data_IF_031434217426
#
_entry.id   IF_031434217426
#
_cell.length_a   1.000
_cell.length_b   1.000
_cell.length_c   1.000
_cell.angle_alpha   90.00
_cell.angle_beta   90.00
_cell.angle_gamma   90.00
#
_symmetry.space_group_name_H-M   'P 1'
#
loop_
_entity.id
_entity.type
_entity.pdbx_description
1 polymer ?
#
# COMPACT_ATOMS: atom_id res chain seq x y z
N UNK A 1 46.05 2.43 76.02
CA UNK A 1 46.95 2.43 74.67
C UNK A 1 45.29 1.19 73.90
N UNK A 2 44.64 1.71 73.11
CA UNK A 2 44.99 2.43 72.08
C UNK A 2 43.84 3.00 71.79
N UNK A 3 43.82 4.44 71.34
CA UNK A 3 42.77 5.11 70.64
C UNK A 3 42.50 5.04 69.00
N UNK A 4 41.56 4.54 68.32
CA UNK A 4 41.45 4.42 66.88
C UNK A 4 41.35 5.54 66.62
N UNK A 5 41.73 5.97 65.04
CA UNK A 5 41.22 7.35 64.99
C UNK A 5 39.85 6.88 63.67
N UNK A 6 39.32 8.17 63.46
CA UNK A 6 38.38 8.35 62.71
C UNK A 6 38.90 8.67 61.24
N UNK A 7 38.14 7.67 60.60
CA UNK A 7 38.04 7.89 59.22
C UNK A 7 37.44 8.98 57.29
N UNK A 8 37.83 10.00 57.15
CA UNK A 8 36.74 11.11 56.58
C UNK A 8 37.23 9.77 55.47
N UNK A 9 35.67 10.11 54.91
CA UNK A 9 35.32 9.99 53.24
C UNK A 9 34.74 10.43 52.47
N UNK A 10 34.49 11.32 52.06
CA UNK A 10 34.11 12.06 50.36
C UNK A 10 33.06 11.76 50.19
N UNK A 11 32.42 13.10 50.20
CA UNK A 11 31.28 13.81 49.28
C UNK A 11 31.23 12.93 47.91
N UNK A 12 29.24 12.29 47.35
CA UNK A 12 29.16 11.10 46.51
C UNK A 12 28.80 12.81 45.54
N UNK A 13 29.01 12.84 44.22
CA UNK A 13 28.52 14.11 43.60
C UNK A 13 27.35 12.95 42.55
N UNK A 14 26.29 12.71 42.60
CA UNK A 14 24.94 12.14 41.71
C UNK A 14 25.82 12.22 40.68
N UNK A 15 26.18 11.31 39.96
CA UNK A 15 26.49 11.59 38.68
C UNK A 15 25.38 12.37 37.27
N UNK A 16 25.65 12.69 36.45
CA UNK A 16 25.02 13.22 35.44
C UNK A 16 24.34 12.09 34.82
N UNK A 17 23.13 12.67 34.87
CA UNK A 17 21.72 12.07 34.21
C UNK A 17 21.87 11.79 32.63
N UNK A 18 22.15 10.71 32.09
CA UNK A 18 21.80 10.26 31.07
C UNK A 18 20.32 10.40 30.71
N UNK A 19 20.21 11.13 29.95
CA UNK A 19 18.70 10.98 29.26
C UNK A 19 18.89 10.50 28.16
N UNK A 20 17.34 9.21 28.11
CA UNK A 20 17.23 8.28 27.88
C UNK A 20 17.23 7.89 26.41
N UNK A 21 18.04 7.45 25.79
CA UNK A 21 17.99 7.23 23.89
C UNK A 21 16.46 6.96 23.38
N UNK A 22 15.61 6.32 24.39
CA UNK A 22 14.48 6.20 23.88
C UNK A 22 13.69 6.89 23.32
N UNK A 23 13.57 8.07 24.14
CA UNK A 23 13.25 9.41 24.11
C UNK A 23 13.56 10.29 22.86
N UNK A 24 14.54 10.09 22.54
CA UNK A 24 15.32 10.98 20.97
C UNK A 24 15.11 10.32 20.00
N UNK A 25 14.63 8.56 20.17
CA UNK A 25 14.82 7.96 18.91
C UNK A 25 13.17 8.34 18.49
N UNK A 26 12.19 8.29 19.12
CA UNK A 26 10.91 8.66 19.53
C UNK A 26 10.40 10.20 18.88
N UNK A 27 11.25 10.92 19.23
CA UNK A 27 11.56 12.55 18.55
C UNK A 27 11.90 12.55 17.74
N UNK A 28 13.29 11.88 16.98
CA UNK A 28 13.80 11.94 16.09
C UNK A 28 13.06 11.39 14.79
N UNK A 29 11.98 10.36 14.74
CA UNK A 29 11.41 9.56 14.05
C UNK A 29 10.12 10.52 13.85
N UNK A 30 9.64 10.78 15.04
CA UNK A 30 8.30 11.75 14.89
C UNK A 30 8.71 13.18 13.80
N UNK A 31 10.02 13.60 13.74
CA UNK A 31 10.36 14.71 13.05
C UNK A 31 10.28 14.11 12.00
N UNK A 32 11.10 13.35 11.31
CA UNK A 32 11.06 12.51 10.23
C UNK A 32 9.75 12.01 9.42
N UNK A 33 8.93 11.68 9.95
CA UNK A 33 7.40 11.80 9.45
C UNK A 33 6.61 13.24 9.47
N UNK A 34 6.87 14.18 10.17
CA UNK A 34 6.56 15.39 10.23
C UNK A 34 7.06 15.59 8.36
N UNK A 35 8.32 15.73 8.51
CA UNK A 35 8.96 16.09 7.01
C UNK A 35 8.54 15.47 5.61
N UNK A 36 8.10 14.00 5.87
CA UNK A 36 7.75 13.23 4.50
C UNK A 36 5.85 13.74 4.81
N UNK A 37 5.30 13.90 5.29
CA UNK A 37 4.30 14.22 5.25
C UNK A 37 4.06 16.18 4.61
N UNK A 38 5.43 17.07 5.02
CA UNK A 38 5.08 18.13 4.53
C UNK A 38 5.58 18.19 2.56
N UNK A 39 6.88 16.80 2.95
CA UNK A 39 7.55 16.49 1.12
C UNK A 39 5.69 16.47 0.84
N UNK A 40 5.09 15.17 0.96
CA UNK A 40 3.38 14.65 0.19
C UNK A 40 2.80 16.25 -0.03
N UNK A 41 2.87 17.15 0.77
CA UNK A 41 2.05 18.41 0.41
C UNK A 41 2.74 19.03 -0.54
N UNK A 42 4.45 19.13 -0.36
CA UNK A 42 4.85 19.81 -1.86
C UNK A 42 4.87 19.14 -2.79
N UNK A 43 4.78 18.00 -2.62
CA UNK A 43 4.64 16.80 -4.36
C UNK A 43 3.20 17.58 -4.79
N UNK A 44 2.45 17.52 -3.59
CA UNK A 44 1.09 17.66 -4.19
C UNK A 44 0.44 18.80 -4.57
N UNK A 45 1.43 20.15 -4.34
CA UNK A 45 1.02 21.19 -4.99
C UNK A 45 1.92 21.76 -5.80
N UNK A 46 3.47 21.19 -5.94
CA UNK A 46 4.28 21.85 -6.59
C UNK A 46 4.54 20.63 -7.94
N UNK A 47 3.48 19.59 -7.43
CA UNK A 47 3.57 18.51 -8.89
C UNK A 47 4.74 18.29 -9.13
N UNK A 48 5.14 16.73 -9.96
CA UNK A 48 5.65 15.62 -9.59
C UNK A 48 7.26 16.06 -9.93
N UNK A 49 7.89 16.88 -10.37
CA UNK A 49 8.74 17.76 -10.37
C UNK A 49 9.93 18.11 -9.22
N UNK A 50 8.89 18.01 -8.45
CA UNK A 50 9.35 18.70 -7.18
C UNK A 50 10.99 18.23 -6.46
N UNK A 51 11.73 19.20 -6.30
CA UNK A 51 13.10 18.49 -6.25
C UNK A 51 13.41 18.68 -4.05
N UNK A 52 14.15 17.82 -3.86
CA UNK A 52 14.40 17.67 -2.38
C UNK A 52 14.64 19.56 -1.40
N UNK A 53 15.55 20.77 -2.94
CA UNK A 53 15.51 21.87 -2.24
C UNK A 53 14.06 22.61 -2.28
N UNK A 54 12.81 22.22 -2.90
CA UNK A 54 12.16 22.64 -2.55
C UNK A 54 10.94 22.23 -1.82
N UNK A 55 11.02 20.94 -1.62
CA UNK A 55 10.51 20.19 -0.40
C UNK A 55 11.00 21.54 1.32
N UNK A 56 12.73 20.95 1.23
CA UNK A 56 13.25 22.33 2.29
C UNK A 56 12.71 23.67 2.37
N UNK A 57 12.57 24.15 1.38
CA UNK A 57 11.81 25.70 1.39
C UNK A 57 10.06 25.41 1.93
N UNK A 58 9.22 24.52 1.28
CA UNK A 58 8.17 24.32 1.68
C UNK A 58 8.42 23.71 3.39
N UNK A 59 8.84 23.49 4.22
CA UNK A 59 8.87 22.96 5.42
C UNK A 59 9.66 23.99 5.62
N UNK A 60 10.18 24.98 5.62
CA UNK A 60 10.86 26.54 6.10
C UNK A 60 12.14 25.98 7.15
N UNK A 61 12.93 24.71 6.30
CA UNK A 61 14.22 24.34 6.86
C UNK A 61 15.49 24.67 5.85
N UNK A 62 16.20 24.61 6.43
CA UNK A 62 17.67 24.91 5.72
C UNK A 62 17.80 23.42 5.10
N UNK A 63 18.49 23.08 3.60
CA UNK A 63 19.03 21.72 3.28
C UNK A 63 19.87 21.17 4.40
N UNK A 64 20.54 21.29 5.25
CA UNK A 64 21.06 21.09 5.86
C UNK A 64 20.82 20.69 7.12
N UNK A 65 19.41 21.25 7.58
CA UNK A 65 18.52 20.98 8.57
C UNK A 65 17.81 19.72 8.29
N UNK A 66 17.16 19.72 6.58
CA UNK A 66 16.44 18.81 6.47
C UNK A 66 17.33 17.36 6.18
N UNK A 67 18.85 17.25 5.77
CA UNK A 67 19.63 16.31 5.93
C UNK A 67 20.21 15.20 7.13
N UNK A 68 19.85 16.57 8.16
CA UNK A 68 20.29 16.06 9.50
C UNK A 68 19.16 14.84 9.61
N UNK A 69 18.07 14.67 8.95
CA UNK A 69 17.05 13.12 9.25
C UNK A 69 16.99 12.36 8.30
N UNK A 70 17.77 12.88 7.18
CA UNK A 70 17.53 11.47 6.50
C UNK A 70 19.29 11.53 5.68
N UNK A 71 19.23 10.06 5.12
CA UNK A 71 21.08 9.96 4.43
C UNK A 71 20.84 10.05 3.36
N UNK A 72 20.68 11.48 2.94
CA UNK A 72 20.62 12.34 1.92
C UNK A 72 19.11 12.22 1.23
N UNK A 73 19.14 12.59 -0.50
CA UNK A 73 17.86 12.89 -1.11
C UNK A 73 17.28 11.39 -1.10
N UNK A 74 17.83 10.17 -1.70
CA UNK A 74 17.82 8.82 -1.43
C UNK A 74 16.79 8.32 -0.20
N UNK A 75 17.31 8.95 0.74
CA UNK A 75 16.60 8.18 1.55
C UNK A 75 15.03 9.18 2.36
N UNK A 76 14.82 10.64 1.68
CA UNK A 76 13.82 11.22 1.50
C UNK A 76 12.86 10.57 0.57
N UNK A 77 13.05 10.35 -0.16
CA UNK A 77 13.02 9.85 -1.16
C UNK A 77 12.09 8.51 -1.18
N UNK A 78 12.57 7.49 -0.56
CA UNK A 78 12.13 6.05 0.29
C UNK A 78 11.57 6.38 1.22
N UNK A 79 11.24 7.41 2.37
CA UNK A 79 10.58 7.68 3.42
C UNK A 79 8.82 8.12 3.01
N UNK A 80 9.03 8.80 1.78
CA UNK A 80 8.07 9.45 0.44
C UNK A 80 6.95 8.11 0.25
N UNK A 81 8.43 7.15 -0.41
CA UNK A 81 7.73 6.06 -1.39
C UNK A 81 7.02 4.86 0.02
N UNK A 82 7.57 4.82 1.26
CA UNK A 82 6.80 4.00 2.04
C UNK A 82 5.85 4.76 3.03
N UNK A 83 5.73 5.97 2.98
CA UNK A 83 4.62 6.66 3.27
C UNK A 83 3.36 7.13 2.38
N UNK A 84 4.11 6.97 0.98
CA UNK A 84 2.75 6.17 0.11
C UNK A 84 1.87 5.30 0.18
N UNK A 85 2.89 3.98 0.24
CA UNK A 85 2.42 2.73 0.28
C UNK A 85 1.64 2.67 1.35
N UNK A 86 2.13 2.75 2.49
CA UNK A 86 1.11 2.80 3.42
C UNK A 86 -0.24 3.41 3.43
N UNK A 87 -0.64 4.51 2.67
CA UNK A 87 -1.43 5.37 1.95
C UNK A 87 -2.71 4.68 1.72
N UNK A 88 -1.93 4.06 0.44
CA UNK A 88 -2.77 3.13 -0.18
C UNK A 88 -3.09 1.55 0.38
N UNK A 89 -2.31 1.02 0.75
CA UNK A 89 -2.47 -0.36 1.69
C UNK A 89 -3.83 0.26 3.15
N UNK A 90 -3.48 1.28 3.68
CA UNK A 90 -4.84 1.80 3.99
C UNK A 90 -6.27 2.15 3.55
N UNK A 91 -5.93 2.83 2.39
CA UNK A 91 -7.44 2.79 1.83
C UNK A 91 -7.81 1.61 1.17
N UNK A 92 -7.22 0.71 0.69
CA UNK A 92 -7.39 -0.90 0.09
C UNK A 92 -7.64 -1.56 1.32
N UNK A 93 -7.55 -1.39 2.87
CA UNK A 93 -7.61 -2.37 3.54
C UNK A 93 -8.75 -3.02 4.14
N UNK A 94 -10.31 -1.70 3.84
CA UNK A 94 -11.34 -2.29 3.37
C UNK A 94 -11.98 -3.26 2.59
N UNK A 95 -10.84 -3.34 1.20
CA UNK A 95 -11.33 -4.30 0.12
C UNK A 95 -10.79 -5.82 0.56
N UNK A 96 -10.19 -5.78 1.85
CA UNK A 96 -9.90 -7.61 2.05
C UNK A 96 -10.44 -8.44 2.75
N UNK A 97 -11.93 -7.55 3.08
CA UNK A 97 -12.76 -8.36 3.63
C UNK A 97 -14.15 -8.18 2.47
N UNK A 98 -14.73 -8.77 1.93
CA UNK A 98 -15.16 -9.01 0.49
C UNK A 98 -16.78 -8.90 1.33
N UNK A 99 -17.57 -8.15 1.15
CA UNK A 99 -18.90 -7.97 1.64
C UNK A 99 -20.08 -7.65 0.15
N UNK A 100 -20.66 -8.27 0.10
CA UNK A 100 -21.93 -8.35 -1.12
C UNK A 100 -21.74 -8.91 -2.26
N UNK A 101 -21.93 -8.67 -3.10
CA UNK A 101 -21.68 -9.92 -4.66
C UNK A 101 -20.06 -9.65 -5.15
N UNK A 102 -19.97 -10.29 -6.05
CA UNK A 102 -18.47 -9.98 -6.47
C UNK A 102 -18.39 -8.72 -7.54
N UNK A 103 -19.34 -8.36 -8.34
CA UNK A 103 -19.23 -7.04 -8.70
C UNK A 103 -19.01 -6.17 -7.97
N UNK A 104 -20.03 -6.17 -6.74
CA UNK A 104 -19.55 -4.94 -5.50
C UNK A 104 -18.48 -5.15 -5.03
N UNK A 105 -17.73 -6.47 -4.87
CA UNK A 105 -16.42 -6.52 -4.22
C UNK A 105 -15.53 -5.71 -4.84
N UNK A 106 -15.67 -6.10 -6.43
CA UNK A 106 -14.14 -5.53 -7.96
C UNK A 106 -14.66 -4.70 -7.70
N UNK A 107 -15.77 -3.95 -7.76
CA UNK A 107 -16.25 -2.46 -8.06
C UNK A 107 -15.43 -1.48 -6.56
N UNK A 108 -16.01 -2.05 -5.98
CA UNK A 108 -15.54 -1.69 -4.34
C UNK A 108 -13.50 -1.44 -4.62
N UNK A 109 -13.23 -2.80 -4.74
CA UNK A 109 -11.75 -2.38 -4.92
C UNK A 109 -11.09 -1.37 -5.91
N UNK A 110 -11.41 -1.75 -6.99
CA UNK A 110 -11.19 -1.03 -8.02
C UNK A 110 -11.33 0.73 -8.26
N UNK A 111 -12.45 0.92 -7.72
CA UNK A 111 -13.11 2.16 -7.23
C UNK A 111 -11.81 3.23 -6.36
N UNK A 112 -11.60 2.15 -4.99
CA UNK A 112 -10.74 2.97 -4.22
C UNK A 112 -9.78 3.02 -4.97
N UNK A 113 -8.91 2.43 -5.58
CA UNK A 113 -7.47 2.47 -5.99
C UNK A 113 -7.25 3.28 -7.20
N UNK A 114 -8.51 3.49 -8.49
CA UNK A 114 -8.47 4.56 -9.11
C UNK A 114 -8.71 5.69 -8.56
N UNK A 115 -9.57 5.89 -7.52
CA UNK A 115 -10.18 7.21 -6.72
C UNK A 115 -8.84 7.78 -5.94
N UNK A 116 -7.89 6.71 -5.82
CA UNK A 116 -6.78 7.19 -4.77
C UNK A 116 -5.39 7.81 -5.60
N UNK A 117 -5.68 6.92 -6.84
CA UNK A 117 -4.54 7.66 -7.65
C UNK A 117 -4.37 8.91 -8.29
N UNK A 118 -6.10 9.26 -8.62
CA UNK A 118 -6.59 10.00 -9.29
C UNK A 118 -6.45 11.42 -8.17
N UNK A 119 -6.96 10.96 -6.85
CA UNK A 119 -6.55 12.06 -6.43
C UNK A 119 -4.97 12.64 -5.45
N UNK A 120 -4.27 11.47 -5.93
CA UNK A 120 -2.65 11.64 -5.65
C UNK A 120 -1.86 11.89 -7.18
N UNK A 121 -2.28 12.23 -8.24
CA UNK A 121 -1.71 11.74 -9.55
C UNK A 121 0.14 12.34 -9.44
N UNK A 122 -0.05 13.88 -8.71
CA UNK A 122 1.44 13.82 -8.52
C UNK A 122 2.26 12.86 -7.91
N UNK A 123 1.70 12.59 -6.66
CA UNK A 123 2.83 11.73 -5.76
C UNK A 123 2.89 10.37 -6.65
N UNK A 124 2.18 9.75 -7.13
CA UNK A 124 2.37 8.69 -8.30
C UNK A 124 3.20 8.99 -9.18
N UNK A 125 3.34 10.24 -10.13
CA UNK A 125 4.39 10.12 -10.95
C UNK A 125 5.72 10.98 -10.39
N UNK A 126 5.49 11.35 -9.43
CA UNK A 126 6.53 11.70 -8.58
C UNK A 126 7.46 9.92 -8.26
N UNK A 127 6.98 8.93 -7.64
CA UNK A 127 7.22 7.82 -7.27
C UNK A 127 7.71 7.25 -8.79
N UNK A 128 6.88 7.46 -9.51
CA UNK A 128 7.32 6.06 -10.87
C UNK A 128 8.32 6.98 -11.61
N UNK A 129 8.87 8.33 -11.73
CA UNK A 129 10.26 9.41 -12.17
C UNK A 129 11.01 8.75 -11.04
N UNK A 130 10.92 8.57 -9.52
CA UNK A 130 12.00 8.03 -8.91
C UNK A 130 12.85 6.59 -9.03
N UNK A 131 11.73 5.74 -9.28
CA UNK A 131 11.64 4.35 -9.59
C UNK A 131 12.81 4.06 -10.82
N UNK A 132 12.40 4.77 -11.91
CA UNK A 132 12.96 4.96 -13.27
C UNK A 132 14.51 5.38 -12.83
N UNK A 133 15.19 6.34 -12.30
CA UNK A 133 16.57 6.99 -12.01
C UNK A 133 17.90 6.07 -11.30
N UNK A 134 18.11 5.84 -12.83
CA UNK A 134 19.83 5.55 -12.44
C UNK A 134 20.16 5.36 -10.99
N UNK A 135 20.89 4.52 -10.14
CA UNK A 135 21.78 4.66 -9.23
C UNK A 135 20.84 4.69 -7.89
N UNK A 136 19.81 5.21 -7.74
CA UNK A 136 19.01 5.09 -6.96
C UNK A 136 19.08 3.81 -6.11
N UNK A 137 19.70 3.67 -4.96
CA UNK A 137 19.32 2.34 -4.13
C UNK A 137 17.91 2.69 -3.33
N UNK A 138 16.90 3.52 -4.16
CA UNK A 138 15.45 3.73 -3.98
C UNK A 138 14.78 2.35 -3.99
N UNK A 139 13.55 1.61 -3.35
CA UNK A 139 13.17 0.97 -3.36
C UNK A 139 11.93 0.80 -4.81
N UNK A 140 11.56 0.68 -5.79
CA UNK A 140 10.68 0.44 -6.71
C UNK A 140 9.58 0.86 -5.85
N UNK A 141 8.83 1.78 -4.89
CA UNK A 141 7.69 1.79 -4.45
C UNK A 141 6.38 0.96 -4.93
N UNK A 142 6.25 1.68 -6.91
CA UNK A 142 5.28 0.75 -7.15
C UNK A 142 4.92 -0.57 -7.40
N UNK A 143 6.43 -1.06 -7.16
CA UNK A 143 6.08 -2.69 -7.49
C UNK A 143 6.10 -3.04 -5.85
N UNK A 144 6.68 -2.44 -4.66
CA UNK A 144 6.53 -2.83 -3.49
C UNK A 144 5.16 -2.65 -3.29
N UNK A 145 4.19 -1.70 -3.72
CA UNK A 145 2.86 -1.63 -3.36
C UNK A 145 2.21 -2.56 -4.21
N UNK A 146 2.49 -2.84 -5.51
CA UNK A 146 1.79 -4.15 -6.51
C UNK A 146 1.87 -5.74 -5.66
N UNK A 147 3.43 -5.83 -5.08
CA UNK A 147 3.78 -6.76 -4.50
C UNK A 147 2.54 -7.25 -3.24
N UNK A 148 2.57 -6.30 -2.44
CA UNK A 148 2.12 -5.94 -1.15
C UNK A 148 0.23 -6.12 -1.80
N UNK A 149 -0.32 -5.30 -2.26
CA UNK A 149 -1.54 -5.39 -3.02
C UNK A 149 -1.90 -7.35 -3.66
N UNK A 150 -0.93 -7.91 -4.28
CA UNK A 150 -1.00 -9.17 -4.89
C UNK A 150 -0.79 -10.09 -4.36
N UNK A 151 -0.39 -10.19 -2.62
CA UNK A 151 -0.40 -11.11 -1.86
C UNK A 151 -1.01 -10.69 -0.93
N UNK A 152 -1.64 -9.64 -0.60
CA UNK A 152 -3.13 -9.41 0.14
C UNK A 152 -4.32 -9.97 -0.80
N UNK A 153 -4.34 -10.11 -1.98
CA UNK A 153 -5.54 -10.88 -2.78
C UNK A 153 -5.48 -12.19 -3.10
N UNK A 154 -4.06 -12.55 -3.38
CA UNK A 154 -3.80 -14.06 -3.35
C UNK A 154 -4.61 -14.78 -1.81
N UNK A 155 -4.35 -14.25 -0.81
CA UNK A 155 -4.85 -14.78 0.31
C UNK A 155 -5.80 -14.61 0.56
N UNK A 156 -6.50 -13.92 0.01
CA UNK A 156 -8.38 -13.89 -0.06
C UNK A 156 -8.95 -14.85 -1.25
N UNK A 157 -8.00 -14.93 -2.47
CA UNK A 157 -8.16 -15.84 -3.44
C UNK A 157 -7.91 -17.10 -2.95
N UNK A 158 -7.31 -17.57 -2.18
CA UNK A 158 -6.79 -18.80 -1.46
C UNK A 158 -7.81 -19.32 -0.56
N UNK A 159 -8.59 -18.55 0.36
CA UNK A 159 -9.67 -18.99 1.01
C UNK A 159 -10.71 -19.06 0.19
N UNK A 160 -10.99 -18.48 -0.82
CA UNK A 160 -11.89 -18.52 -1.60
C UNK A 160 -12.37 -19.77 -2.72
N UNK A 161 -11.31 -20.12 -3.59
CA UNK A 161 -11.00 -21.79 -4.10
C UNK A 161 -10.84 -22.45 -3.44
N UNK A 162 -10.38 -22.19 -2.21
CA UNK A 162 -10.25 -23.72 -1.00
C UNK A 162 -12.02 -24.00 -0.55
N UNK A 163 -12.84 -23.04 -0.69
CA UNK A 163 -13.76 -23.20 -0.17
C UNK A 163 -14.97 -23.71 -1.29
N UNK A 164 -14.63 -23.15 -2.68
CA UNK A 164 -15.19 -23.61 -4.01
C UNK A 164 -14.54 -24.97 -4.15
N UNK A 165 -13.63 -25.49 -4.19
CA UNK A 165 -12.71 -26.92 -4.52
C UNK A 165 -11.97 -26.45 -5.82
N UNK A 166 -11.55 -25.35 -5.45
CA UNK A 166 -10.83 -25.37 -7.31
C UNK A 166 -9.62 -24.98 -7.13
N UNK A 167 -8.94 -25.68 -7.90
CA UNK A 167 -7.49 -26.09 -7.83
C UNK A 167 -6.90 -25.24 -9.02
N UNK A 168 -6.65 -23.61 -8.30
CA UNK A 168 -6.01 -22.37 -8.98
C UNK A 168 -4.64 -22.03 -8.72
N UNK A 169 -3.85 -21.60 -9.08
CA UNK A 169 -2.66 -20.59 -8.35
C UNK A 169 -3.37 -19.48 -8.20
N UNK A 170 -3.72 -19.34 -6.67
CA UNK A 170 -4.04 -17.80 -6.11
C UNK A 170 -3.24 -17.13 -6.50
N UNK A 171 -2.27 -17.31 -6.02
CA UNK A 171 -0.87 -16.26 -6.20
C UNK A 171 -0.82 -16.30 -7.70
N UNK A 172 -0.27 -16.81 -8.56
CA UNK A 172 0.00 -15.94 -9.77
C UNK A 172 -2.09 -15.09 -10.17
N UNK A 173 -3.11 -15.86 -10.84
CA UNK A 173 -4.16 -15.62 -10.52
C UNK A 173 -4.22 -13.54 -9.87
N UNK A 174 -4.01 -13.70 -8.41
CA UNK A 174 -4.08 -12.36 -8.05
C UNK A 174 -2.80 -11.43 -8.64
N UNK A 175 -1.74 -11.64 -8.68
CA UNK A 175 -0.67 -10.95 -9.37
C UNK A 175 -0.61 -10.45 -11.13
N UNK A 176 -1.51 -11.22 -12.00
CA UNK A 176 -2.05 -11.14 -13.27
C UNK A 176 -3.22 -10.30 -12.90
N UNK A 177 -4.28 -10.27 -11.74
CA UNK A 177 -5.17 -9.07 -11.53
C UNK A 177 -4.62 -7.75 -11.34
N UNK A 178 -3.39 -7.64 -10.15
CA UNK A 178 -2.93 -6.16 -9.60
C UNK A 178 -2.36 -5.87 -10.57
N UNK A 179 -1.61 -6.08 -11.28
CA UNK A 179 -0.55 -5.61 -12.53
C UNK A 179 -1.34 -5.08 -13.85
N UNK A 180 -2.37 -6.10 -14.33
CA UNK A 180 -3.37 -5.69 -15.39
C UNK A 180 -4.40 -3.96 -14.96
N UNK A 181 -4.64 -3.76 -13.29
CA UNK A 181 -5.41 -2.94 -12.76
C UNK A 181 -4.31 -1.86 -12.93
N UNK A 182 -3.51 -2.00 -12.10
CA UNK A 182 -1.87 -1.20 -12.17
C UNK A 182 -1.46 -0.78 -13.59
N UNK A 183 -1.22 -1.55 -14.57
CA UNK A 183 -0.49 -0.99 -16.14
C UNK A 183 -1.91 -0.14 -16.22
N UNK A 184 -3.18 -0.76 -16.43
CA UNK A 184 -4.02 0.14 -16.72
C UNK A 184 -4.42 1.11 -16.87
N UNK A 185 -4.27 1.68 -15.08
CA UNK A 185 -4.55 2.60 -14.40
C UNK A 185 -3.29 3.51 -14.69
N UNK A 186 -2.02 3.24 -14.49
CA UNK A 186 -1.16 4.04 -15.37
C UNK A 186 -1.06 4.81 -16.55
N UNK A 187 -0.97 4.00 -17.67
CA UNK A 187 -1.54 4.21 -18.62
C UNK A 187 -2.55 5.25 -18.77
N UNK A 188 -3.99 5.10 -18.07
CA UNK A 188 -4.97 6.10 -17.99
C UNK A 188 -4.60 7.34 -17.68
N UNK A 189 -3.76 7.13 -16.57
CA UNK A 189 -3.42 8.33 -15.79
C UNK A 189 -2.76 9.18 -16.48
N UNK A 190 -1.46 8.72 -17.22
CA UNK A 190 -0.93 9.68 -18.56
C UNK A 190 -1.33 9.96 -19.56
N UNK A 191 -2.64 9.15 -20.38
CA UNK A 191 -3.03 9.48 -21.34
C UNK A 191 -4.70 9.09 -21.37
N UNK A 192 -5.45 9.69 -20.67
CA UNK A 192 -6.88 9.39 -20.20
C UNK A 192 -7.90 9.37 -21.33
N UNK A 193 -7.64 9.92 -22.56
CA UNK A 193 -8.05 10.44 -24.06
C UNK A 193 -9.39 11.01 -23.73
N UNK A 194 -10.45 10.18 -24.08
CA UNK A 194 -11.71 10.23 -24.33
C UNK A 194 -12.69 9.50 -23.08
N UNK A 195 -11.30 8.47 -22.10
CA UNK A 195 -12.06 7.71 -21.33
C UNK A 195 -12.48 8.18 -20.36
N UNK A 196 -13.41 8.29 -19.38
CA UNK A 196 -14.16 8.92 -18.26
C UNK A 196 -13.27 7.89 -17.25
N UNK A 197 -13.56 8.56 -15.90
CA UNK A 197 -12.81 7.35 -14.50
C UNK A 197 -13.87 6.89 -14.57
N UNK A 198 -15.13 6.79 -14.58
CA UNK A 198 -16.38 5.82 -14.14
C UNK A 198 -16.10 4.75 -15.55
N UNK A 199 -15.83 5.41 -16.67
CA UNK A 199 -15.92 3.86 -17.68
C UNK A 199 -14.46 3.17 -18.01
N UNK A 200 -13.41 3.61 -17.28
CA UNK A 200 -11.98 2.91 -16.89
C UNK A 200 -12.47 1.77 -15.52
N UNK A 201 -13.28 2.73 -14.14
CA UNK A 201 -13.46 1.34 -13.52
C UNK A 201 -14.68 -0.01 -14.13
N UNK A 202 -15.67 0.71 -14.70
CA UNK A 202 -17.14 -0.16 -15.28
C UNK A 202 -15.58 -1.18 -16.52
N UNK A 203 -14.68 -1.13 -17.60
CA UNK A 203 -14.25 -1.51 -17.90
C UNK A 203 -13.31 -2.95 -16.97
N UNK A 204 -12.92 -2.35 -15.64
CA UNK A 204 -11.58 -3.21 -15.51
C UNK A 204 -12.22 -3.80 -14.54
N UNK A 205 -13.84 -3.63 -13.72
CA UNK A 205 -14.58 -4.64 -12.74
C UNK A 205 -14.65 -5.24 -13.98
N UNK A 206 -15.58 -5.65 -14.88
CA UNK A 206 -15.81 -6.18 -16.25
C UNK A 206 -14.53 -7.57 -16.38
N UNK A 207 -13.38 -6.90 -16.60
CA UNK A 207 -12.49 -7.58 -17.23
C UNK A 207 -11.72 -8.51 -15.95
N UNK A 208 -11.71 -8.12 -15.20
CA UNK A 208 -11.31 -8.69 -13.68
C UNK A 208 -12.24 -9.96 -13.20
N UNK A 209 -13.62 -9.29 -13.45
CA UNK A 209 -14.47 -10.74 -13.13
C UNK A 209 -14.65 -11.83 -14.08
N UNK A 210 -14.34 -11.64 -15.70
CA UNK A 210 -14.25 -12.67 -16.49
C UNK A 210 -12.88 -13.20 -16.20
N UNK A 211 -11.75 -12.59 -16.09
CA UNK A 211 -10.66 -14.02 -15.21
C UNK A 211 -10.71 -14.43 -13.92
N UNK A 212 -11.57 -13.82 -13.03
CA UNK A 212 -11.77 -14.70 -11.92
C UNK A 212 -12.79 -15.78 -12.29
N UNK A 213 -13.93 -15.72 -13.05
CA UNK A 213 -15.15 -16.53 -13.60
C UNK A 213 -14.41 -17.55 -14.40
N UNK A 214 -13.93 -17.16 -15.27
CA UNK A 214 -12.60 -18.09 -16.33
C UNK A 214 -12.20 -19.41 -15.28
N UNK A 215 -11.46 -18.51 -14.11
CA UNK A 215 -10.55 -19.72 -13.12
C UNK A 215 -11.81 -20.55 -12.82
N UNK A 216 -12.81 -19.70 -11.82
CA UNK A 216 -13.58 -20.41 -11.59
C UNK A 216 -14.65 -21.75 -12.26
N UNK A 217 -14.87 -20.96 -13.40
CA UNK A 217 -15.20 -22.36 -14.52
C UNK A 217 -14.30 -23.39 -14.67
N UNK A 218 -13.21 -23.53 -15.31
CA UNK A 218 -12.26 -24.57 -14.83
C UNK A 218 -11.74 -25.21 -13.79
N UNK A 219 -12.21 -24.90 -13.06
CA UNK A 219 -12.86 -25.79 -11.79
C UNK A 219 -14.02 -25.83 -11.57
N UNK A 220 -14.92 -26.04 -13.02
CA UNK A 220 -16.44 -26.28 -12.78
C UNK A 220 -17.17 -25.60 -11.79
N UNK A 221 -16.82 -24.21 -11.47
CA UNK A 221 -18.02 -23.45 -10.51
C UNK A 221 -18.59 -22.27 -11.65
N UNK A 222 -19.94 -22.66 -11.40
CA UNK A 222 -21.17 -21.31 -11.80
C UNK A 222 -21.39 -20.55 -10.95
N UNK A 223 -20.69 -19.32 -11.28
CA UNK A 223 -21.22 -18.13 -10.00
C UNK A 223 -22.15 -17.13 -10.61
N UNK A 224 -22.58 -16.87 -10.39
CA UNK A 224 -23.25 -15.19 -10.66
C UNK A 224 -22.55 -13.92 -10.16
N UNK A 225 -22.16 -12.99 -10.54
CA UNK A 225 -21.51 -11.73 -10.19
C UNK A 225 -22.25 -10.92 -9.26
N UNK A 226 -23.75 -10.82 -9.37
CA UNK A 226 -24.73 -10.56 -8.91
C UNK A 226 -25.16 -10.95 -7.44
N UNK A 227 -25.25 -12.23 -7.35
CA UNK A 227 -25.57 -12.88 -6.08
C UNK A 227 -24.60 -12.97 -4.96
N UNK A 228 -24.81 -12.13 -3.63
CA UNK A 228 -24.11 -12.13 -2.55
C UNK A 228 -23.21 -13.44 -2.20
N UNK A 229 -22.02 -12.78 -2.47
CA UNK A 229 -21.02 -13.91 -2.03
C UNK A 229 -21.18 -15.01 -0.20
N UNK A 230 -21.60 -15.65 -0.19
CA UNK A 230 -21.24 -16.23 1.03
C UNK A 230 -19.96 -16.15 1.68
N UNK A 231 -19.96 -16.80 3.19
CA UNK A 231 -19.11 -16.60 3.67
C UNK A 231 -18.41 -17.99 3.25
N UNK A 232 -17.05 -18.37 3.38
CA UNK A 232 -16.01 -19.22 2.93
C UNK A 232 -16.48 -20.76 3.57
N UNK A 233 -17.04 -20.90 4.89
CA UNK A 233 -17.85 -22.26 5.15
C UNK A 233 -18.91 -22.56 4.99
N UNK A 234 -19.53 -21.57 4.13
CA UNK A 234 -21.06 -21.62 3.95
C UNK A 234 -20.96 -21.94 2.40
N UNK A 235 -19.97 -21.60 1.44
CA UNK A 235 -19.90 -22.19 0.45
C UNK A 235 -19.24 -23.24 0.81
N UNK A 236 -18.25 -23.69 1.26
CA UNK A 236 -18.15 -25.55 1.51
C UNK A 236 -18.99 -26.20 1.93
N UNK A 237 -19.62 -26.20 2.70
CA UNK A 237 -20.88 -26.55 2.80
C UNK A 237 -21.69 -26.94 1.93
N UNK A 238 -21.96 -25.85 0.73
CA UNK A 238 -22.85 -26.75 -0.29
C UNK A 238 -22.11 -26.10 -1.59
N UNK A 239 -20.93 -26.80 -1.62
CA UNK A 239 -20.09 -26.63 -2.77
C UNK A 239 -21.13 -27.16 -4.24
N UNK A 240 -21.75 -28.37 -3.98
CA UNK A 240 -22.56 -28.90 -4.98
C UNK A 240 -23.54 -27.93 -5.63
N UNK A 241 -24.02 -26.95 -4.46
CA UNK A 241 -24.37 -25.83 -5.69
C UNK A 241 -24.17 -25.05 -6.64
N UNK A 242 -23.03 -24.61 -6.37
CA UNK A 242 -22.34 -24.14 -7.75
C UNK A 242 -21.82 -24.77 -8.94
N UNK A 243 -22.53 -26.30 -8.97
CA UNK A 243 -21.79 -27.31 -9.90
C UNK A 243 -22.52 -27.22 -10.89
N UNK A 244 -23.71 -26.83 -11.46
CA UNK A 244 -25.12 -26.95 -11.66
C UNK A 244 -24.93 -25.47 -12.97
N UNK A 245 -24.55 -25.67 -14.37
CA UNK A 245 -24.51 -25.14 -14.96
C UNK A 245 -25.93 -23.78 -15.49
N UNK A 246 -26.78 -24.72 -15.07
CA UNK A 246 -28.17 -23.90 -15.23
C UNK A 246 -28.63 -22.53 -14.45
N UNK A 247 -27.33 -22.62 -13.37
CA UNK A 247 -27.92 -21.54 -12.21
C UNK A 247 -27.53 -19.84 -13.00
N UNK A 248 -26.83 -20.02 -13.97
CA UNK A 248 -26.52 -18.84 -14.61
C UNK A 248 -27.38 -18.31 -15.96
N UNK A 249 -27.67 -16.97 -15.80
CA UNK A 249 -28.78 -16.02 -16.13
C UNK A 249 -28.54 -16.82 -18.04
#
# INVERSE_FOLDING_TARGET
>A
MTYHPIARVSFVQPDSQELPAGRWDGQRERRRAEFVEAALAAIAEHGPQTSTEQIAVYVGVTRTKLYRHFDGAADLQRAVARRAGDMIIAELAPVWQPLGSMAQIIEAGIGAYVRFLVGHRNLYRYLARCSLSEGSDAPDAIADIKMSAGLHLSRVFAVYLEAFGVDTDAELLAMGIVGMAETSVSYWLDQPGQTSQERLIESLVRRIWLIVEDSLRAGGVYLDSEEPLPEPGEIARNVQRYRDPARLP
#
